data_IF_777467208871
#
_entry.id   IF_777467208871
#
_cell.length_a   1.000
_cell.length_b   1.000
_cell.length_c   1.000
_cell.angle_alpha   90.00
_cell.angle_beta   90.00
_cell.angle_gamma   90.00
#
_symmetry.space_group_name_H-M   'P 1'
#
loop_
_entity.id
_entity.type
_entity.pdbx_description
1 polymer ?
#
# COMPACT_ATOMS: atom_id res chain seq x y z
N UNK A 1 19.97 -0.65 -4.03
CA UNK A 1 19.77 -1.18 -5.33
C UNK A 1 18.45 -0.67 -6.25
N UNK A 2 19.17 -0.12 -7.10
CA UNK A 2 18.52 0.70 -7.75
C UNK A 2 17.34 0.23 -8.79
N UNK A 3 15.94 0.07 -8.61
CA UNK A 3 15.35 -0.92 -9.95
C UNK A 3 15.25 0.09 -11.25
N UNK A 4 15.61 -0.33 -12.34
CA UNK A 4 16.08 0.99 -13.05
C UNK A 4 14.79 0.72 -14.54
N UNK A 5 13.68 1.15 -14.57
CA UNK A 5 12.37 1.42 -15.24
C UNK A 5 11.20 2.12 -14.35
N UNK A 6 11.47 3.15 -13.02
CA UNK A 6 10.23 3.65 -12.41
C UNK A 6 10.18 4.89 -12.93
N UNK A 7 9.07 5.75 -13.74
CA UNK A 7 8.95 6.54 -14.64
C UNK A 7 7.93 7.36 -14.00
N UNK A 8 8.02 8.48 -13.26
CA UNK A 8 6.91 9.22 -12.98
C UNK A 8 6.89 10.15 -14.22
N UNK A 9 5.44 10.90 -13.98
CA UNK A 9 5.30 11.73 -15.27
C UNK A 9 4.58 12.75 -14.90
N UNK A 10 5.12 14.11 -15.26
CA UNK A 10 4.91 15.11 -14.75
C UNK A 10 3.73 15.30 -15.33
N UNK A 11 2.54 16.78 -15.15
CA UNK A 11 1.71 16.78 -16.11
C UNK A 11 1.97 18.26 -16.91
N UNK A 12 1.24 18.33 -18.21
CA UNK A 12 1.79 19.30 -19.73
C UNK A 12 1.64 20.22 -19.07
N UNK A 13 0.78 20.87 -18.16
CA UNK A 13 0.29 21.98 -17.94
C UNK A 13 0.81 22.78 -16.63
N UNK A 14 2.32 22.44 -16.54
CA UNK A 14 2.84 22.79 -15.47
C UNK A 14 4.12 23.60 -15.37
N UNK A 15 3.76 25.05 -15.23
CA UNK A 15 4.91 25.73 -15.27
C UNK A 15 6.30 25.70 -15.19
N UNK A 16 6.91 25.92 -16.16
CA UNK A 16 8.56 25.58 -16.42
C UNK A 16 9.00 26.00 -14.65
N UNK A 17 9.04 26.93 -13.95
CA UNK A 17 9.85 26.97 -12.68
C UNK A 17 9.41 25.84 -11.84
N UNK A 18 7.79 25.78 -11.61
CA UNK A 18 7.35 24.71 -10.84
C UNK A 18 8.08 23.23 -11.26
N UNK A 19 7.89 22.55 -12.53
CA UNK A 19 8.41 21.71 -13.15
C UNK A 19 10.08 21.27 -12.99
N UNK A 20 10.53 22.38 -12.99
CA UNK A 20 12.11 21.85 -12.78
C UNK A 20 12.72 21.41 -11.14
N UNK A 21 11.51 22.58 -10.04
CA UNK A 21 11.51 22.04 -8.62
C UNK A 21 10.78 20.89 -8.02
N UNK A 22 9.86 19.90 -8.94
CA UNK A 22 9.36 18.80 -8.86
C UNK A 22 10.19 18.11 -8.98
N UNK A 23 10.86 18.36 -10.51
CA UNK A 23 11.68 17.48 -11.34
C UNK A 23 12.87 17.14 -9.77
N UNK A 24 13.93 17.78 -9.38
CA UNK A 24 14.38 17.83 -8.53
C UNK A 24 14.07 17.17 -7.01
N UNK A 25 12.68 17.81 -6.47
CA UNK A 25 11.95 17.20 -5.57
C UNK A 25 12.36 15.36 -5.51
N UNK A 26 11.11 15.45 -6.92
CA UNK A 26 11.19 13.54 -7.23
C UNK A 26 12.58 13.21 -7.18
N UNK A 27 13.30 13.10 -8.03
CA UNK A 27 14.70 12.46 -7.78
C UNK A 27 15.54 12.58 -6.86
N UNK A 28 15.03 13.75 -5.70
CA UNK A 28 16.20 14.44 -4.06
C UNK A 28 15.05 12.12 -3.84
N UNK A 29 13.93 12.39 -3.66
CA UNK A 29 12.94 11.39 -2.85
C UNK A 29 12.53 10.42 -3.65
N UNK A 30 13.46 9.80 -4.60
CA UNK A 30 13.10 8.42 -5.64
C UNK A 30 12.67 7.27 -4.23
N UNK A 31 13.50 7.05 -3.50
CA UNK A 31 13.34 6.00 -2.75
C UNK A 31 12.04 6.19 -1.54
N UNK A 32 10.77 7.41 -1.27
CA UNK A 32 10.17 7.82 -0.75
C UNK A 32 8.61 6.47 -0.95
N UNK A 33 8.84 6.48 -2.49
CA UNK A 33 7.63 6.12 -3.37
C UNK A 33 7.62 4.34 -2.72
N UNK A 34 6.88 4.23 -3.04
CA UNK A 34 6.42 2.71 -2.78
C UNK A 34 6.04 2.00 -4.18
N UNK A 35 6.97 1.68 -4.90
CA UNK A 35 6.49 1.37 -6.24
C UNK A 35 6.32 -0.27 -6.68
N UNK A 36 6.55 -0.69 -5.55
CA UNK A 36 6.08 -1.98 -5.37
C UNK A 36 5.70 -2.63 -4.09
N UNK A 37 4.70 -3.57 -3.85
CA UNK A 37 4.26 -4.15 -2.74
C UNK A 37 5.24 -4.18 -1.49
N UNK A 38 6.04 -5.30 -1.73
CA UNK A 38 7.38 -4.70 -0.92
C UNK A 38 8.04 -3.58 -0.47
N UNK A 39 8.17 -2.77 -1.49
CA UNK A 39 8.37 -1.44 -1.14
C UNK A 39 7.23 -1.00 0.02
N UNK A 40 6.44 -0.93 0.04
CA UNK A 40 5.42 -0.61 1.14
C UNK A 40 5.63 -1.24 2.16
N UNK A 41 6.82 -1.24 3.02
CA UNK A 41 6.82 -1.23 4.53
C UNK A 41 5.88 -0.46 4.88
N UNK A 42 4.83 -1.25 5.42
CA UNK A 42 3.62 -0.49 6.24
C UNK A 42 4.33 0.45 7.36
N UNK A 43 3.83 1.66 7.78
CA UNK A 43 3.61 2.59 8.70
C UNK A 43 4.41 1.91 9.93
N UNK A 44 5.10 2.11 10.70
CA UNK A 44 5.61 1.73 11.73
C UNK A 44 4.41 1.56 12.59
N UNK A 45 4.19 0.40 13.30
CA UNK A 45 3.19 0.72 14.35
C UNK A 45 3.39 1.98 15.28
N UNK A 46 4.92 2.08 15.50
CA UNK A 46 4.69 3.15 16.63
C UNK A 46 4.52 4.51 16.03
N UNK A 47 4.33 4.99 15.04
CA UNK A 47 4.11 5.80 13.78
C UNK A 47 2.77 6.57 13.89
N UNK A 48 2.15 4.78 13.62
CA UNK A 48 0.26 5.63 13.23
C UNK A 48 -0.64 4.24 13.97
N UNK A 49 -0.01 3.97 14.75
CA UNK A 49 -1.25 2.65 15.80
C UNK A 49 -2.64 3.29 15.63
N UNK A 50 -3.69 3.25 15.23
CA UNK A 50 -4.50 3.36 15.93
C UNK A 50 -5.74 2.20 16.98
N UNK A 51 -6.14 2.73 18.07
CA UNK A 51 -6.82 1.64 18.73
C UNK A 51 -8.25 1.94 18.16
N UNK A 52 -8.86 0.61 17.57
CA UNK A 52 -10.29 0.60 17.79
C UNK A 52 -10.69 0.99 18.99
N UNK A 53 -11.67 1.96 19.34
CA UNK A 53 -12.44 1.96 20.70
C UNK A 53 -13.60 1.11 20.84
N UNK A 54 -13.52 0.01 21.10
CA UNK A 54 -14.21 -0.97 21.42
C UNK A 54 -14.86 -1.32 22.70
N UNK A 55 -15.97 -1.19 22.91
CA UNK A 55 -17.00 -1.09 24.41
C UNK A 55 -16.59 -2.72 24.30
N UNK A 56 -15.95 -3.00 26.22
CA UNK A 56 -15.04 -4.15 26.10
C UNK A 56 -17.16 -4.91 26.77
N UNK A 57 -18.21 -4.81 26.76
CA UNK A 57 -18.70 -4.90 27.20
C UNK A 57 -19.32 -6.09 26.02
N UNK A 58 -19.37 -5.62 24.92
CA UNK A 58 -19.62 -6.52 23.46
C UNK A 58 -18.83 -7.61 23.49
N UNK A 59 -19.38 -8.77 23.33
CA UNK A 59 -18.76 -9.74 22.75
C UNK A 59 -18.59 -10.32 21.19
N UNK A 60 -17.31 -10.64 21.14
CA UNK A 60 -17.01 -10.90 19.95
C UNK A 60 -17.83 -11.61 18.78
N UNK A 61 -17.94 -11.47 18.08
CA UNK A 61 -19.13 -11.97 17.01
C UNK A 61 -18.27 -12.82 15.99
N UNK A 62 -18.51 -13.91 16.34
CA UNK A 62 -17.81 -14.83 15.26
C UNK A 62 -18.61 -14.98 13.52
N UNK A 63 -18.55 -14.16 12.53
CA UNK A 63 -19.39 -14.18 11.52
C UNK A 63 -19.25 -15.44 10.45
N UNK A 64 -20.02 -15.95 10.04
CA UNK A 64 -19.72 -17.39 9.22
C UNK A 64 -19.50 -16.57 7.93
N UNK A 65 -18.21 -17.65 7.18
CA UNK A 65 -17.63 -17.14 6.30
C UNK A 65 -18.50 -17.15 4.87
N UNK A 66 -18.70 -16.26 3.98
CA UNK A 66 -19.74 -16.35 2.93
C UNK A 66 -18.96 -17.23 1.82
N UNK A 67 -19.82 -18.23 1.56
CA UNK A 67 -19.58 -18.98 0.11
C UNK A 67 -19.08 -17.76 -0.63
N UNK A 68 -18.04 -18.40 -1.63
CA UNK A 68 -17.30 -17.20 -2.82
C UNK A 68 -17.72 -18.85 -3.92
N UNK A 69 -18.10 -17.93 -5.13
CA UNK A 69 -18.00 -19.09 -6.17
C UNK A 69 -16.08 -19.31 -6.93
N UNK A 70 -16.37 -20.06 -7.62
CA UNK A 70 -14.74 -20.32 -7.54
C UNK A 70 -13.86 -19.53 -8.26
N UNK A 71 -14.13 -18.82 -9.26
CA UNK A 71 -13.74 -17.65 -9.55
C UNK A 71 -13.21 -16.41 -8.65
N UNK A 72 -13.75 -15.83 -8.04
CA UNK A 72 -13.60 -15.29 -6.72
C UNK A 72 -12.91 -15.75 -5.60
N UNK A 73 -13.14 -16.97 -5.33
CA UNK A 73 -12.21 -17.51 -4.55
C UNK A 73 -10.71 -17.76 -4.82
N UNK A 74 -10.32 -18.26 -6.02
CA UNK A 74 -9.27 -18.51 -7.18
C UNK A 74 -8.14 -16.70 -6.75
N UNK A 75 -8.90 -15.54 -7.60
CA UNK A 75 -8.54 -14.22 -7.07
C UNK A 75 -8.53 -14.00 -5.43
N UNK A 76 -9.12 -14.08 -4.79
CA UNK A 76 -9.03 -14.13 -3.52
C UNK A 76 -7.53 -14.63 -2.97
N UNK A 77 -7.59 -16.06 -3.11
CA UNK A 77 -6.34 -16.41 -2.87
C UNK A 77 -5.15 -16.03 -3.71
N UNK A 78 -5.11 -15.66 -4.70
CA UNK A 78 -3.86 -14.71 -5.46
C UNK A 78 -3.40 -13.53 -4.63
N UNK A 79 -4.70 -12.72 -4.48
CA UNK A 79 -4.10 -11.57 -3.54
C UNK A 79 -4.22 -11.94 -2.42
N UNK A 80 -4.27 -12.74 -1.16
CA UNK A 80 -4.18 -13.48 -0.30
C UNK A 80 -2.33 -13.77 0.05
N UNK A 81 -2.03 -14.43 -1.01
CA UNK A 81 -0.83 -14.99 -1.54
C UNK A 81 0.20 -13.94 -1.24
N UNK A 82 -0.55 -13.02 -2.44
CA UNK A 82 0.42 -11.63 -2.48
C UNK A 82 0.55 -11.09 -0.97
N UNK A 83 -0.18 -10.33 -0.47
CA UNK A 83 -0.54 -9.65 0.96
C UNK A 83 0.66 -10.67 2.00
N UNK A 84 0.08 -11.51 1.70
CA UNK A 84 1.36 -12.80 2.73
C UNK A 84 2.51 -12.63 2.44
N UNK A 85 3.18 -12.29 1.24
CA UNK A 85 4.57 -12.42 0.90
C UNK A 85 4.78 -11.01 0.62
N UNK A 86 3.89 -9.69 1.06
CA UNK A 86 4.82 -8.74 1.05
C UNK A 86 4.50 -8.64 3.01
N UNK A 87 3.89 -9.42 3.52
CA UNK A 87 4.35 -9.30 5.18
C UNK A 87 2.95 -7.89 5.44
N UNK A 88 2.07 -7.76 4.81
CA UNK A 88 1.00 -6.92 5.22
C UNK A 88 -0.33 -7.66 5.71
N UNK A 89 -0.45 -9.06 6.09
CA UNK A 89 -1.08 -9.83 6.97
C UNK A 89 0.18 -10.86 7.30
N UNK A 90 -0.77 -11.03 8.54
CA UNK A 90 0.48 -12.34 9.24
C UNK A 90 -0.62 -13.31 10.04
#
# INVERSE_FOLDING_TARGET
KGHPKRVVRIGADVDKAIRVELEQLLQDHVHIFAWTMPDMKGINPKVASHELNIDTIFKPIKQKRRKLGNEKAEAVNAEVEKLLAAGSIG
#
